data_IF_782936801215
#
_entry.id   IF_782936801215
#
_cell.length_a   1.000
_cell.length_b   1.000
_cell.length_c   1.000
_cell.angle_alpha   90.00
_cell.angle_beta   90.00
_cell.angle_gamma   90.00
#
_symmetry.space_group_name_H-M   'P 1'
#
loop_
_entity.id
_entity.type
_entity.pdbx_description
1 polymer ?
#
# COMPACT_ATOMS: atom_id res chain seq x y z
N UNK A 1 -8.60 -13.36 0.61
CA UNK A 1 -9.22 -14.97 1.88
C UNK A 1 -10.54 -14.30 1.50
N UNK A 2 -11.45 -15.55 0.97
CA UNK A 2 -12.94 -15.13 1.01
C UNK A 2 -13.71 -15.45 2.38
N UNK A 3 -14.25 -14.69 3.40
CA UNK A 3 -15.21 -14.58 4.05
C UNK A 3 -16.26 -13.71 4.22
N UNK A 4 -16.87 -13.96 4.88
CA UNK A 4 -18.23 -13.64 5.61
C UNK A 4 -18.20 -12.42 5.98
N UNK A 5 -18.86 -11.46 5.69
CA UNK A 5 -18.74 -9.61 6.17
C UNK A 5 -19.48 -9.32 7.24
N UNK A 6 -20.88 -9.84 6.78
CA UNK A 6 -21.95 -9.40 7.95
C UNK A 6 -21.61 -10.29 9.69
N UNK A 7 -21.33 -9.85 10.55
CA UNK A 7 -21.33 -10.29 11.71
C UNK A 7 -22.41 -10.03 12.72
N UNK A 8 -23.17 -11.34 13.30
CA UNK A 8 -24.25 -11.16 14.60
C UNK A 8 -23.08 -11.62 15.95
N UNK A 9 -23.89 -10.82 17.04
CA UNK A 9 -23.12 -11.24 18.43
C UNK A 9 -24.49 -12.18 18.94
N UNK A 10 -23.38 -13.29 19.55
CA UNK A 10 -24.58 -14.62 20.63
C UNK A 10 -24.61 -13.80 21.51
N UNK A 11 -24.56 -12.52 22.13
CA UNK A 11 -24.85 -11.90 23.26
C UNK A 11 -25.87 -11.15 23.91
N UNK A 12 -25.69 -10.28 22.20
CA UNK A 12 -26.37 -9.02 22.57
C UNK A 12 -27.38 -8.76 21.24
N UNK A 13 -27.06 -9.65 20.32
CA UNK A 13 -27.68 -9.40 18.73
C UNK A 13 -26.60 -8.80 18.05
N UNK A 14 -26.10 -7.19 18.62
CA UNK A 14 -25.82 -6.76 17.81
C UNK A 14 -25.25 -7.04 16.23
N UNK A 15 -24.97 -6.71 14.95
CA UNK A 15 -24.56 -7.06 13.69
C UNK A 15 -23.32 -5.54 13.31
N UNK A 16 -22.52 -6.18 12.47
CA UNK A 16 -21.35 -5.42 12.13
C UNK A 16 -21.10 -5.95 11.10
N UNK A 17 -19.52 -4.89 10.33
CA UNK A 17 -19.31 -5.39 9.48
C UNK A 17 -17.45 -6.23 10.21
N UNK A 18 -17.78 -7.28 9.60
CA UNK A 18 -16.34 -7.47 9.83
C UNK A 18 -15.33 -6.55 8.64
N UNK A 19 -15.55 -6.32 7.26
CA UNK A 19 -14.69 -5.52 6.62
C UNK A 19 -14.71 -4.09 6.84
N UNK A 20 -15.14 -3.49 8.01
CA UNK A 20 -15.33 -2.02 8.47
C UNK A 20 -14.20 -2.27 9.83
N UNK A 21 -14.42 -3.48 10.63
CA UNK A 21 -13.86 -3.66 11.96
C UNK A 21 -12.81 -4.51 12.17
N UNK A 22 -12.18 -5.51 11.17
CA UNK A 22 -11.17 -6.23 11.05
C UNK A 22 -11.71 -7.61 12.37
N UNK A 23 -12.32 -7.14 13.14
CA UNK A 23 -12.63 -8.17 14.44
C UNK A 23 -14.02 -8.70 14.40
N UNK A 24 -13.92 -9.96 15.43
CA UNK A 24 -14.94 -10.86 15.33
C UNK A 24 -15.37 -10.86 16.79
N UNK A 25 -15.04 -9.53 17.68
CA UNK A 25 -15.20 -8.72 18.73
C UNK A 25 -16.36 -7.74 18.41
N UNK A 26 -17.67 -7.90 18.99
CA UNK A 26 -19.16 -7.71 19.16
C UNK A 26 -18.02 -6.03 19.61
N UNK A 27 -18.46 -4.69 19.08
CA UNK A 27 -18.21 -3.42 19.45
C UNK A 27 -19.36 -3.02 20.43
N UNK A 28 -20.56 -3.37 20.30
CA UNK A 28 -21.82 -2.95 21.57
C UNK A 28 -20.76 -3.72 23.09
N UNK A 29 -20.12 -4.76 23.28
CA UNK A 29 -21.00 -5.82 24.41
C UNK A 29 -19.16 -5.87 24.65
N UNK A 30 -18.65 -6.26 23.72
CA UNK A 30 -16.96 -6.65 23.25
C UNK A 30 -17.01 -7.80 23.83
N UNK A 31 -17.59 -8.47 23.55
CA UNK A 31 -18.12 -10.50 23.45
C UNK A 31 -17.41 -10.48 22.14
N UNK A 32 -16.21 -11.90 21.82
CA UNK A 32 -16.24 -13.07 21.25
C UNK A 32 -16.94 -13.51 20.52
N UNK A 33 -18.18 -13.70 21.09
CA UNK A 33 -19.10 -15.10 20.38
C UNK A 33 -20.12 -14.29 19.71
N UNK A 34 -19.57 -14.27 18.21
CA UNK A 34 -20.17 -13.95 16.93
C UNK A 34 -20.04 -14.93 15.71
N UNK A 35 -20.94 -14.96 14.90
CA UNK A 35 -21.06 -15.86 13.90
C UNK A 35 -21.31 -14.60 12.69
N UNK A 36 -20.75 -15.07 11.28
CA UNK A 36 -20.78 -14.46 10.12
C UNK A 36 -22.39 -14.98 9.54
N UNK A 37 -23.55 -14.13 9.42
CA UNK A 37 -24.67 -14.44 8.92
C UNK A 37 -24.60 -14.11 7.35
N UNK A 38 -23.73 -13.49 6.45
CA UNK A 38 -23.73 -13.46 5.19
C UNK A 38 -24.05 -14.88 4.22
N UNK A 39 -24.97 -15.33 3.41
CA UNK A 39 -24.87 -16.05 2.72
C UNK A 39 -23.78 -16.87 1.82
N UNK A 40 -23.13 -15.93 1.50
CA UNK A 40 -22.18 -16.01 0.36
C UNK A 40 -20.38 -15.19 1.32
N UNK A 41 -19.54 -15.93 0.40
CA UNK A 41 -18.03 -15.55 1.19
C UNK A 41 -18.08 -14.46 -0.28
N UNK A 42 -17.42 -13.21 0.40
CA UNK A 42 -16.46 -12.35 -0.66
C UNK A 42 -15.33 -12.27 -0.25
N UNK A 43 -14.57 -12.03 -1.80
CA UNK A 43 -12.36 -11.81 -1.39
C UNK A 43 -12.33 -10.40 -0.15
N UNK A 44 -11.01 -10.75 0.11
CA UNK A 44 -10.58 -9.52 1.31
C UNK A 44 -9.72 -9.86 1.36
N UNK A 45 -8.77 -8.55 0.91
CA UNK A 45 -7.50 -8.52 1.58
C UNK A 45 -7.08 -7.81 2.38
N UNK A 46 -7.95 -6.90 2.73
CA UNK A 46 -7.68 -5.33 3.36
C UNK A 46 -8.21 -5.36 4.49
N UNK A 47 -7.48 -5.79 5.56
CA UNK A 47 -7.67 -5.96 7.12
C UNK A 47 -7.73 -4.39 7.25
N UNK A 48 -8.15 -4.05 8.24
CA UNK A 48 -7.95 -2.83 9.04
C UNK A 48 -6.76 -2.80 9.71
N UNK A 49 -6.05 -1.50 9.39
CA UNK A 49 -5.24 -0.96 9.83
C UNK A 49 -4.67 0.24 10.09
N UNK A 50 -5.03 0.69 11.51
CA UNK A 50 -4.53 2.38 11.49
C UNK A 50 -2.93 2.57 11.86
N UNK A 51 -2.65 3.07 11.39
CA UNK A 51 -1.12 3.87 11.15
C UNK A 51 -0.91 4.93 12.10
N UNK A 52 -0.41 5.00 12.91
CA UNK A 52 -0.49 5.51 14.11
C UNK A 52 1.01 6.28 14.26
N UNK A 53 1.85 7.01 13.23
CA UNK A 53 2.70 7.44 13.32
C UNK A 53 3.36 8.40 14.61
N UNK A 54 2.45 8.82 15.75
CA UNK A 54 2.41 10.20 16.51
C UNK A 54 3.51 9.48 17.67
N UNK A 55 3.40 8.09 18.11
CA UNK A 55 4.61 7.83 18.88
C UNK A 55 6.19 7.88 18.34
N UNK A 56 6.11 7.68 17.05
CA UNK A 56 7.46 7.97 16.09
C UNK A 56 7.91 9.40 16.19
N UNK A 57 7.06 10.51 16.07
CA UNK A 57 7.01 11.75 15.87
C UNK A 57 7.70 12.52 17.25
N UNK A 58 6.96 11.85 18.59
CA UNK A 58 6.84 12.12 19.92
C UNK A 58 9.01 12.00 20.33
N UNK A 59 9.37 10.76 20.09
CA UNK A 59 10.28 10.26 19.90
C UNK A 59 11.06 11.68 19.21
N UNK A 60 11.55 11.34 18.22
CA UNK A 60 12.18 12.54 17.25
C UNK A 60 11.83 14.13 17.91
N UNK A 61 11.34 14.32 18.43
CA UNK A 61 11.43 15.79 18.91
C UNK A 61 12.04 16.08 20.21
N UNK A 62 12.84 14.83 20.40
CA UNK A 62 13.93 15.06 21.30
C UNK A 62 14.93 14.30 21.18
N UNK A 63 15.27 13.17 20.30
CA UNK A 63 16.44 11.83 19.61
C UNK A 63 16.63 11.91 18.50
N UNK A 64 17.43 11.66 18.33
CA UNK A 64 17.99 11.51 16.63
C UNK A 64 17.52 10.32 15.82
N UNK A 65 16.82 10.60 14.77
CA UNK A 65 16.34 9.26 13.81
C UNK A 65 16.79 8.07 14.17
N UNK A 66 18.31 7.42 14.73
CA UNK A 66 18.25 6.23 14.78
C UNK A 66 17.71 5.78 15.86
N UNK A 67 17.28 6.30 16.71
CA UNK A 67 16.48 5.89 18.11
C UNK A 67 15.47 5.71 17.85
N UNK A 68 14.32 5.98 16.64
CA UNK A 68 13.43 6.21 16.26
C UNK A 68 12.80 5.05 15.43
N UNK A 69 14.20 5.04 14.66
CA UNK A 69 13.85 3.87 13.17
C UNK A 69 13.54 2.73 13.47
N UNK A 70 13.49 1.89 14.21
CA UNK A 70 13.06 0.40 14.85
C UNK A 70 11.85 0.53 14.83
N UNK A 71 10.80 0.98 15.55
CA UNK A 71 9.71 1.19 16.10
C UNK A 71 9.07 2.31 14.48
N UNK A 72 9.38 2.52 13.77
CA UNK A 72 8.89 3.64 12.70
C UNK A 72 9.02 1.99 11.56
N UNK A 73 9.79 1.36 11.41
CA UNK A 73 10.19 0.16 10.54
C UNK A 73 8.91 -0.66 11.34
N UNK A 74 8.76 -1.12 12.42
CA UNK A 74 7.66 -2.03 12.65
C UNK A 74 6.68 -1.53 12.47
N UNK A 75 5.54 -0.14 12.61
CA UNK A 75 4.70 0.26 12.40
C UNK A 75 4.34 0.40 10.83
N UNK A 76 5.30 0.51 10.54
CA UNK A 76 5.33 0.67 8.88
C UNK A 76 4.97 -0.96 8.35
N UNK A 77 5.80 -1.81 8.58
CA UNK A 77 5.69 -3.09 8.21
C UNK A 77 4.31 -3.52 8.89
N UNK A 78 3.98 -3.68 10.16
CA UNK A 78 2.17 -3.98 10.52
C UNK A 78 1.28 -3.35 9.41
N UNK A 79 1.06 -2.15 9.76
CA UNK A 79 0.72 -1.33 8.66
C UNK A 79 0.31 -2.07 7.15
N UNK A 80 1.27 -2.11 6.39
CA UNK A 80 1.84 -2.47 5.10
C UNK A 80 1.49 -4.10 4.77
N UNK A 81 1.44 -5.20 5.87
CA UNK A 81 0.76 -6.50 5.28
C UNK A 81 -0.28 -6.20 5.95
N UNK A 82 -1.17 -5.61 6.58
CA UNK A 82 -2.69 -5.58 6.93
C UNK A 82 -3.41 -5.25 5.66
N UNK A 83 -2.60 -4.21 5.08
CA UNK A 83 -3.35 -3.82 4.32
C UNK A 83 -3.41 -4.43 2.83
N UNK A 84 -4.44 -4.26 2.09
CA UNK A 84 -5.04 -4.95 0.75
C UNK A 84 -5.81 -3.85 -0.28
N UNK A 85 -6.11 -4.15 -1.17
CA UNK A 85 -7.10 -3.58 -1.87
C UNK A 85 -8.20 -4.33 -2.48
N UNK A 86 -8.65 -5.13 -2.01
CA UNK A 86 -9.82 -5.90 -1.92
C UNK A 86 -10.64 -5.80 -0.33
N UNK A 87 -11.69 -5.13 -0.84
CA UNK A 87 -12.67 -4.87 0.84
C UNK A 87 -14.16 -5.46 0.48
N UNK A 88 -14.76 -6.82 0.96
CA UNK A 88 -15.89 -7.33 0.77
C UNK A 88 -16.02 -7.11 -0.73
N UNK A 89 -14.93 -7.81 -1.68
CA UNK A 89 -15.39 -8.55 -3.14
C UNK A 89 -14.88 -6.59 -3.89
N UNK A 90 -14.83 -5.84 -3.17
CA UNK A 90 -15.10 -4.55 -4.00
C UNK A 90 -13.33 -3.92 -4.43
N UNK A 91 -12.95 -4.15 -5.25
CA UNK A 91 -11.69 -3.75 -5.73
C UNK A 91 -11.34 -1.61 -5.09
N UNK A 92 -10.12 -1.63 -4.42
CA UNK A 92 -9.72 -0.64 -3.43
C UNK A 92 -8.74 0.06 -4.75
N UNK A 93 -8.53 1.54 -4.76
CA UNK A 93 -7.70 2.18 -5.82
C UNK A 93 -6.22 1.49 -4.84
N UNK A 94 -5.31 1.78 -5.40
CA UNK A 94 -3.49 2.28 -4.71
C UNK A 94 -3.49 3.38 -4.51
N UNK A 95 -3.93 3.71 -3.12
CA UNK A 95 -3.94 4.77 -1.96
C UNK A 95 -2.45 5.33 -2.07
N UNK A 96 -2.22 6.78 -2.03
CA UNK A 96 -1.14 7.87 -1.44
C UNK A 96 -0.51 7.44 -0.63
N UNK A 97 -1.15 6.92 0.61
CA UNK A 97 -1.00 6.65 1.97
C UNK A 97 -0.19 5.22 2.10
N UNK A 98 -0.05 3.91 1.15
CA UNK A 98 0.37 3.06 0.89
C UNK A 98 1.58 3.17 0.12
N UNK A 99 2.02 4.39 -0.12
CA UNK A 99 3.02 4.78 -1.27
C UNK A 99 4.03 5.14 -0.30
N UNK A 100 3.45 6.15 0.21
CA UNK A 100 4.03 7.08 1.63
C UNK A 100 4.80 5.85 2.75
N UNK A 101 4.07 5.09 2.91
CA UNK A 101 4.41 4.14 3.57
C UNK A 101 5.31 3.08 3.50
N UNK A 102 4.94 2.79 2.33
CA UNK A 102 6.30 1.94 1.67
C UNK A 102 7.92 2.45 1.54
N UNK A 103 7.47 4.42 1.25
CA UNK A 103 8.67 5.28 0.70
C UNK A 103 9.48 5.59 1.78
N UNK A 104 8.57 5.54 3.01
CA UNK A 104 9.25 5.97 4.48
C UNK A 104 9.95 5.03 4.99
N UNK A 105 9.42 3.74 4.95
CA UNK A 105 10.03 2.43 5.61
C UNK A 105 11.62 2.27 4.51
N UNK A 106 11.79 2.82 3.32
CA UNK A 106 12.92 2.21 2.71
C UNK A 106 13.73 3.75 2.87
N UNK A 107 13.16 4.51 3.16
CA UNK A 107 13.55 5.53 3.00
C UNK A 107 14.55 6.10 4.02
N UNK A 108 13.51 5.63 5.62
CA UNK A 108 14.50 5.63 7.12
C UNK A 108 15.27 4.39 7.00
N UNK A 109 15.17 3.46 6.65
CA UNK A 109 16.08 2.21 6.65
C UNK A 109 17.35 2.68 5.97
N UNK A 110 17.51 3.02 4.79
CA UNK A 110 18.61 3.41 4.31
C UNK A 110 19.07 5.00 4.73
N UNK A 111 18.47 6.02 5.16
CA UNK A 111 19.20 6.70 6.20
C UNK A 111 20.00 6.09 7.48
N UNK A 112 19.01 5.62 8.04
CA UNK A 112 19.76 4.99 9.26
C UNK A 112 21.32 4.13 8.72
N UNK A 113 21.25 3.44 7.72
CA UNK A 113 22.16 2.82 7.81
C UNK A 113 23.69 3.50 7.09
N UNK A 114 23.62 5.06 6.93
CA UNK A 114 24.55 5.97 6.60
C UNK A 114 25.32 6.04 7.95
N UNK A 115 24.85 5.83 9.05
CA UNK A 115 24.93 6.22 10.31
C UNK A 115 25.30 7.43 10.89
N UNK A 116 25.58 8.47 9.37
CA UNK A 116 25.09 9.87 9.87
C UNK A 116 24.75 10.80 8.57
N UNK A 117 22.93 10.57 8.37
CA UNK A 117 22.54 11.13 7.32
C UNK A 117 22.94 12.62 7.51
N UNK A 118 22.83 13.00 6.48
CA UNK A 118 22.94 14.18 5.90
C UNK A 118 21.80 15.21 6.02
N UNK A 119 21.98 16.40 5.98
CA UNK A 119 20.62 17.20 6.65
C UNK A 119 19.26 17.04 5.28
N UNK A 120 19.89 17.13 4.41
CA UNK A 120 18.60 17.02 2.94
C UNK A 120 18.04 15.80 3.57
N UNK A 121 18.70 14.51 3.82
CA UNK A 121 18.22 12.97 4.14
C UNK A 121 17.36 12.98 5.51
N UNK A 122 17.54 13.65 6.52
CA UNK A 122 16.68 13.62 7.58
C UNK A 122 15.42 14.51 7.62
N UNK A 123 15.54 15.88 6.52
CA UNK A 123 14.60 16.52 5.80
C UNK A 123 13.43 15.83 5.35
N UNK A 124 14.16 15.05 4.28
CA UNK A 124 13.18 14.20 3.26
C UNK A 124 12.66 12.83 4.34
N UNK A 125 13.10 12.68 5.23
CA UNK A 125 12.51 11.66 6.19
C UNK A 125 11.69 12.24 6.83
N UNK A 126 11.86 13.31 7.60
CA UNK A 126 10.93 13.75 8.37
C UNK A 126 9.92 14.52 7.67
N UNK A 127 9.71 14.71 6.26
CA UNK A 127 8.89 15.19 5.87
C UNK A 127 7.82 14.18 4.98
N UNK A 128 8.53 13.09 4.45
CA UNK A 128 7.37 11.52 4.56
C UNK A 128 7.08 10.92 5.58
N UNK A 129 7.35 10.92 7.23
CA UNK A 129 6.62 11.15 7.92
C UNK A 129 5.47 12.35 8.54
N UNK A 130 6.00 13.46 8.19
CA UNK A 130 4.91 14.28 8.67
C UNK A 130 3.44 13.96 7.48
N UNK A 131 3.86 13.67 6.16
CA UNK A 131 2.57 13.29 5.56
C UNK A 131 2.27 12.09 5.09
N UNK A 132 2.35 10.78 5.52
CA UNK A 132 2.24 9.60 5.35
C UNK A 132 1.21 9.26 5.81
N UNK A 133 0.45 9.23 7.00
CA UNK A 133 -0.47 9.01 8.12
C UNK A 133 -1.57 10.31 7.34
N UNK A 134 -1.35 11.28 6.54
CA UNK A 134 -2.77 12.31 5.34
C UNK A 134 -2.76 11.54 4.53
N UNK A 135 -1.64 10.30 4.13
CA UNK A 135 -1.73 10.36 2.48
C UNK A 135 -0.83 11.19 1.60
N UNK A 136 -0.39 12.02 1.85
CA UNK A 136 0.59 13.11 1.03
C UNK A 136 1.55 12.74 0.36
N UNK A 137 1.30 11.79 -0.51
CA UNK A 137 2.76 11.71 -1.71
C UNK A 137 2.38 11.73 -3.23
N UNK A 138 3.73 12.34 -3.46
CA UNK A 138 4.63 12.33 -3.31
C UNK A 138 4.81 13.73 -2.35
N UNK A 139 6.21 13.71 -1.45
CA UNK A 139 6.12 14.97 -0.48
C UNK A 139 6.58 16.00 -1.79
N UNK A 140 6.57 17.32 -1.28
CA UNK A 140 7.07 18.54 -1.86
C UNK A 140 8.50 18.79 -2.21
N UNK A 141 9.45 18.15 -0.72
CA UNK A 141 10.86 18.06 -0.92
C UNK A 141 11.56 17.13 -2.10
N UNK A 142 12.36 17.81 -3.01
CA UNK A 142 13.23 16.77 -3.49
C UNK A 142 13.47 16.16 -2.63
N UNK A 143 13.77 14.56 -3.75
CA UNK A 143 14.71 13.35 -3.32
C UNK A 143 16.00 13.94 -3.41
N UNK A 144 17.27 13.62 -2.01
CA UNK A 144 18.25 13.24 -2.42
C UNK A 144 18.20 12.00 -3.31
N UNK A 145 19.77 12.46 -3.81
CA UNK A 145 20.36 11.40 -4.70
C UNK A 145 20.45 9.92 -4.23
N UNK A 146 20.96 9.75 -3.17
CA UNK A 146 20.81 8.87 -2.19
C UNK A 146 19.76 8.19 -1.78
N UNK A 147 18.89 8.70 -1.59
CA UNK A 147 17.17 8.45 -0.96
C UNK A 147 16.69 7.71 -2.39
N UNK A 148 17.05 8.29 -3.81
CA UNK A 148 16.59 7.74 -4.94
C UNK A 148 16.26 6.66 -5.35
N UNK A 149 17.27 5.58 -4.42
CA UNK A 149 16.73 4.16 -5.10
C UNK A 149 15.78 3.54 -3.97
N UNK A 150 15.47 4.32 -2.41
CA UNK A 150 14.30 4.02 -2.03
C UNK A 150 13.02 3.78 -2.27
N UNK A 151 12.93 5.00 -3.22
CA UNK A 151 11.55 5.67 -3.70
C UNK A 151 10.80 4.17 -5.11
N UNK A 152 12.48 3.86 -5.28
CA UNK A 152 12.18 2.72 -6.64
C UNK A 152 11.82 1.22 -5.99
N UNK A 153 12.25 1.33 -4.74
CA UNK A 153 11.84 -0.12 -4.33
C UNK A 153 10.53 0.00 -3.81
N UNK A 154 10.64 1.32 -3.25
CA UNK A 154 8.75 1.32 -2.24
C UNK A 154 7.89 0.82 -3.65
N UNK A 155 8.03 2.10 -4.71
CA UNK A 155 6.81 1.65 -5.68
C UNK A 155 6.89 0.40 -6.07
N UNK A 156 8.41 -0.66 -6.87
CA UNK A 156 8.12 -1.70 -7.37
C UNK A 156 7.30 -2.88 -6.45
N UNK A 157 7.19 -2.75 -4.66
CA UNK A 157 6.96 -3.35 -3.62
C UNK A 157 5.29 -2.83 -3.93
N UNK A 158 5.05 -1.74 -3.57
CA UNK A 158 3.77 -1.23 -3.72
C UNK A 158 2.62 -1.72 -4.73
N UNK A 159 3.74 -1.55 -5.92
CA UNK A 159 3.14 -1.82 -7.50
C UNK A 159 2.96 -3.41 -7.67
N UNK A 160 3.66 -4.05 -6.75
CA UNK A 160 3.56 -5.70 -6.96
C UNK A 160 2.44 -6.25 -5.74
N UNK A 161 2.35 -5.16 -4.75
CA UNK A 161 1.34 -5.87 -3.76
C UNK A 161 0.05 -5.43 -4.45
N UNK A 162 -0.09 -4.12 -5.11
CA UNK A 162 -1.53 -3.97 -5.69
C UNK A 162 -1.85 -5.07 -6.98
N UNK A 163 -0.90 -5.27 -7.64
CA UNK A 163 -0.89 -5.90 -8.62
C UNK A 163 -1.09 -7.93 -8.56
N UNK A 164 -0.90 -7.81 -7.70
CA UNK A 164 -1.40 -9.86 -7.06
C UNK A 164 -2.56 -9.40 -6.36
N UNK A 165 -3.64 -8.31 -5.95
CA UNK A 165 -4.83 -8.16 -5.77
C UNK A 165 -5.53 -7.87 -6.53
N UNK A 166 -5.33 -7.17 -7.98
CA UNK A 166 -5.62 -7.13 -9.06
C UNK A 166 -5.82 -8.42 -9.84
N UNK A 167 -4.60 -9.54 -9.73
CA UNK A 167 -4.68 -11.14 -10.05
C UNK A 167 -5.83 -11.69 -9.65
N UNK A 168 -6.16 -11.46 -8.15
CA UNK A 168 -6.53 -12.37 -7.58
C UNK A 168 -8.05 -11.76 -7.46
N UNK A 169 -8.48 -11.03 -7.69
CA UNK A 169 -9.89 -9.85 -7.88
C UNK A 169 -10.14 -10.31 -9.23
N UNK A 170 -9.25 -10.80 -10.12
CA UNK A 170 -9.63 -11.56 -11.99
C UNK A 170 -9.60 -12.76 -11.81
N UNK A 171 -9.70 -13.67 -10.46
CA UNK A 171 -10.29 -15.10 -10.44
C UNK A 171 -11.25 -15.09 -10.50
N UNK A 172 -12.40 -14.04 -9.83
CA UNK A 172 -13.32 -14.16 -10.10
C UNK A 172 -14.09 -13.10 -11.09
N UNK A 173 -13.44 -12.60 -12.09
CA UNK A 173 -13.79 -12.01 -13.04
C UNK A 173 -12.90 -11.76 -14.22
N UNK A 174 -12.89 -12.85 -14.92
CA UNK A 174 -11.69 -12.82 -16.01
C UNK A 174 -11.47 -11.92 -17.10
N UNK A 175 -10.48 -11.34 -17.03
CA UNK A 175 -10.57 -10.23 -18.36
C UNK A 175 -8.97 -10.43 -18.61
N UNK A 176 -9.00 -11.28 -20.04
CA UNK A 176 -7.88 -11.64 -20.84
C UNK A 176 -6.69 -9.75 -20.68
N UNK A 177 -7.14 -9.18 -21.47
CA UNK A 177 -6.79 -7.99 -22.13
C UNK A 177 -6.18 -7.39 -20.79
N UNK A 178 -6.59 -6.97 -19.48
CA UNK A 178 -5.92 -6.71 -18.02
C UNK A 178 -5.26 -7.31 -17.63
N UNK A 179 -5.55 -8.98 -17.49
CA UNK A 179 -4.34 -10.24 -17.12
C UNK A 179 -2.99 -9.95 -18.15
N UNK A 180 -3.06 -9.50 -19.85
CA UNK A 180 -2.13 -9.60 -20.09
C UNK A 180 -1.26 -8.32 -19.99
N UNK A 181 -1.98 -7.30 -19.59
CA UNK A 181 -1.41 -5.92 -19.00
C UNK A 181 -0.75 -5.65 -17.92
N UNK A 182 -1.67 -6.68 -16.92
CA UNK A 182 -0.60 -7.01 -16.04
C UNK A 182 0.23 -7.84 -15.77
N UNK A 183 0.89 -8.86 -16.93
CA UNK A 183 1.84 -9.21 -17.15
C UNK A 183 3.28 -8.34 -17.72
N UNK A 184 2.89 -7.35 -18.49
CA UNK A 184 3.93 -6.27 -19.12
C UNK A 184 4.26 -5.56 -17.66
N UNK A 185 3.68 -4.81 -16.91
CA UNK A 185 3.26 -4.33 -15.49
C UNK A 185 4.74 -5.70 -14.84
N UNK A 186 3.95 -6.16 -14.85
CA UNK A 186 4.86 -7.51 -13.56
C UNK A 186 6.51 -7.54 -13.98
N UNK A 187 7.10 -7.39 -15.21
CA UNK A 187 8.40 -7.66 -16.38
C UNK A 187 8.68 -6.59 -15.76
N UNK A 188 8.11 -4.89 -15.63
CA UNK A 188 8.78 -3.77 -15.21
C UNK A 188 9.43 -3.51 -13.78
N UNK A 189 8.25 -4.50 -13.30
CA UNK A 189 8.65 -3.75 -11.75
C UNK A 189 9.67 -5.41 -10.97
N UNK A 190 10.21 -6.20 -12.02
CA UNK A 190 10.92 -7.46 -11.57
C UNK A 190 12.34 -6.32 -12.35
N UNK A 191 12.00 -5.67 -13.28
CA UNK A 191 13.41 -5.20 -14.05
C UNK A 191 14.04 -3.33 -12.28
N UNK A 192 12.95 -2.95 -12.06
CA UNK A 192 13.24 -2.28 -11.05
C UNK A 192 13.71 -2.71 -9.78
N UNK A 193 13.19 -3.99 -9.27
CA UNK A 193 13.27 -5.19 -8.29
C UNK A 193 14.93 -5.39 -8.68
N UNK A 194 15.41 -5.79 -9.62
CA UNK A 194 17.18 -6.50 -10.17
C UNK A 194 17.89 -4.94 -10.32
N UNK A 195 17.35 -3.75 -10.24
CA UNK A 195 18.06 -2.77 -10.36
C UNK A 195 17.84 -2.03 -8.92
N UNK A 196 17.82 -2.86 -7.87
CA UNK A 196 17.57 -2.81 -6.95
C UNK A 196 17.18 -0.92 -6.45
N UNK A 197 15.69 -0.83 -7.12
CA UNK A 197 15.36 0.19 -7.22
C UNK A 197 15.64 1.51 -7.96
N UNK A 198 17.15 1.31 -8.47
CA UNK A 198 17.88 2.57 -9.08
C UNK A 198 17.40 2.69 -10.29
N UNK A 199 15.69 3.03 -10.38
CA UNK A 199 15.44 3.41 -11.58
C UNK A 199 15.26 5.20 -11.82
N UNK A 200 14.84 5.73 -12.82
CA UNK A 200 14.54 7.23 -12.86
C UNK A 200 13.36 7.63 -12.02
N UNK A 201 13.21 8.91 -11.95
CA UNK A 201 11.57 9.33 -11.57
C UNK A 201 10.75 9.10 -12.18
N UNK A 202 10.52 9.42 -13.70
CA UNK A 202 9.99 9.04 -14.58
C UNK A 202 9.59 7.78 -14.95
N UNK A 203 10.44 6.87 -14.44
CA UNK A 203 10.05 5.37 -14.79
C UNK A 203 8.95 5.12 -13.12
N UNK A 204 9.95 5.42 -12.29
CA UNK A 204 8.82 5.21 -11.37
C UNK A 204 7.06 5.35 -10.88
N UNK A 205 7.33 7.28 -12.04
CA UNK A 205 6.11 7.88 -11.92
C UNK A 205 5.27 7.03 -12.70
N UNK A 206 5.26 6.29 -13.76
CA UNK A 206 5.16 5.72 -15.11
C UNK A 206 4.42 4.52 -14.39
N UNK A 207 4.80 3.65 -13.34
CA UNK A 207 4.98 2.10 -12.62
C UNK A 207 3.43 2.41 -11.94
N UNK A 208 3.35 3.62 -11.26
CA UNK A 208 2.10 3.68 -10.19
C UNK A 208 1.12 4.42 -11.31
N UNK A 209 1.49 5.28 -11.95
CA UNK A 209 0.30 5.54 -13.18
C UNK A 209 -0.33 4.15 -14.17
N UNK A 210 0.53 3.37 -14.39
CA UNK A 210 -0.27 2.22 -15.53
C UNK A 210 -0.88 1.28 -14.17
N UNK A 211 -0.13 1.02 -13.28
CA UNK A 211 -0.72 0.04 -11.98
C UNK A 211 -2.45 0.98 -11.89
N UNK A 212 -2.44 2.20 -11.10
CA UNK A 212 -3.47 2.86 -11.33
C UNK A 212 -4.90 3.05 -12.07
N UNK A 213 -3.92 2.69 -13.56
CA UNK A 213 -4.74 2.78 -14.73
C UNK A 213 -5.50 1.48 -15.09
N UNK A 214 -4.87 0.36 -14.85
CA UNK A 214 -5.02 -0.75 -14.28
C UNK A 214 -5.96 -1.11 -13.50
N UNK A 215 -6.07 -0.91 -12.39
CA UNK A 215 -7.42 -1.22 -11.52
C UNK A 215 -8.33 -0.14 -11.46
N UNK A 216 -8.43 1.65 -12.05
CA UNK A 216 -9.10 2.11 -12.41
C UNK A 216 -10.10 1.18 -14.05
N UNK A 217 -9.53 0.68 -14.93
CA UNK A 217 -10.22 0.21 -15.60
C UNK A 217 -10.91 -1.49 -14.69
N UNK A 218 -10.51 -1.95 -14.30
CA UNK A 218 -11.12 -2.91 -13.99
C UNK A 218 -12.32 -2.76 -12.60
N UNK A 219 -12.32 -1.51 -12.14
CA UNK A 219 -13.46 -1.24 -11.05
C UNK A 219 -14.48 -0.21 -12.45
N UNK A 220 -14.17 0.15 -13.24
CA UNK A 220 -14.96 0.96 -14.01
C UNK A 220 -15.53 1.03 -15.53
N UNK A 221 -14.53 -0.52 -16.22
CA UNK A 221 -14.55 -0.81 -17.20
C UNK A 221 -14.40 0.33 -17.83
N UNK A 222 -13.06 1.92 -17.87
CA UNK A 222 -12.55 2.57 -18.91
C UNK A 222 -11.53 2.04 -19.29
N UNK A 223 -11.98 1.71 -20.62
CA UNK A 223 -11.28 1.35 -21.85
C UNK A 223 -9.39 2.45 -22.10
N UNK A 224 -10.22 3.91 -21.81
CA UNK A 224 -8.93 4.71 -22.14
C UNK A 224 -7.90 4.07 -20.93
N UNK A 225 -8.48 4.19 -19.98
CA UNK A 225 -7.06 3.90 -18.80
C UNK A 225 -6.54 2.62 -18.97
N UNK A 226 -6.93 1.04 -19.64
CA UNK A 226 -6.41 0.20 -19.79
C UNK A 226 -5.14 0.45 -21.33
N UNK A 227 -6.22 1.26 -22.38
CA UNK A 227 -4.88 1.63 -23.15
C UNK A 227 -3.73 2.75 -23.11
N UNK A 228 -3.78 3.88 -21.49
CA UNK A 228 -3.40 4.36 -21.45
C UNK A 228 -1.78 3.86 -20.14
N UNK A 229 -2.62 2.39 -19.82
CA UNK A 229 -1.49 1.81 -19.07
C UNK A 229 -0.16 1.21 -19.98
N UNK A 230 -1.07 1.00 -21.08
CA UNK A 230 -0.29 -0.31 -22.42
C UNK A 230 1.17 0.74 -22.67
N UNK A 231 0.44 1.99 -22.89
CA UNK A 231 1.09 3.17 -24.02
C UNK A 231 2.44 2.93 -22.97
N UNK A 232 2.21 3.51 -21.53
CA UNK A 232 3.28 4.15 -20.41
C UNK A 232 4.26 2.50 -20.58
N UNK A 233 3.29 1.09 -20.16
CA UNK A 233 4.26 0.34 -20.28
C UNK A 233 5.15 0.27 -21.27
N UNK A 234 5.04 0.66 -22.75
CA UNK A 234 5.42 0.30 -23.86
C UNK A 234 6.75 1.02 -23.98
N UNK A 235 6.67 2.35 -23.57
CA UNK A 235 7.60 3.47 -23.42
C UNK A 235 8.46 3.18 -22.62
N UNK A 236 8.64 1.99 -21.44
CA UNK A 236 9.39 1.66 -20.47
C UNK A 236 9.84 0.51 -20.97
N UNK A 237 9.77 0.19 -22.02
CA UNK A 237 10.41 -1.10 -22.71
C UNK A 237 11.52 -1.04 -23.12
#
# INVERSE_FOLDING_TARGET
>A
MKIRGTRECQSCDAQWSYYETGSVRCPNCGSMRSVGVDEDRREHTDSPAELDLEPVRRTLATEPLEHAVDDLKQRLREYTRKRGFIKGGELQPLDDRYLAARELLHAADLAARSHSPTETEELYVLELLGGTDRGEWPPETEIPDSLAAARGLAVAEAVEAYRRDLRTWLEDHPDPEATKTLGSLREQIKRAEALQGEVSLGTTNSLVAAARAIGQYLRTGDENALASARDRLQRLQ
#
